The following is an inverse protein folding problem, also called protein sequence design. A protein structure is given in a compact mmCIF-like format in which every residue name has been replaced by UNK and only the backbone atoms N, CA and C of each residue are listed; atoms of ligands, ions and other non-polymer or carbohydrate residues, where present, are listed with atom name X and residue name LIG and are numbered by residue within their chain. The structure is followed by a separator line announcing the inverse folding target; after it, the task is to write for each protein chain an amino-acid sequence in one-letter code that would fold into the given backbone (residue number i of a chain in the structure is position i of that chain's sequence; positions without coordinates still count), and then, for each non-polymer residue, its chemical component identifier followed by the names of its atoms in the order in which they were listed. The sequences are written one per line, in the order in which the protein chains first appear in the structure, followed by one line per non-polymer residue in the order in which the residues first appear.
data_IF_097051360772
#
_entry.id   IF_097051360772
#
_cell.length_a   1.000
_cell.length_b   1.000
_cell.length_c   1.000
_cell.angle_alpha   90.00
_cell.angle_beta   90.00
_cell.angle_gamma   90.00
#
_symmetry.space_group_name_H-M   'P 1'
#
loop_
_entity.id
_entity.type
_entity.pdbx_description
1 polymer ?
#
# COMPACT_ATOMS: atom_id res chain seq x y z
N UNK A 1 51.46 15.14 39.63
CA UNK A 1 51.43 15.74 38.72
C UNK A 1 51.01 14.90 37.52
N UNK A 2 49.68 15.22 36.76
CA UNK A 2 49.88 15.48 35.55
C UNK A 2 48.76 16.24 34.71
N UNK A 3 49.22 16.62 33.75
CA UNK A 3 48.09 18.37 33.17
C UNK A 3 46.92 17.65 32.22
N UNK A 4 46.11 18.62 32.65
CA UNK A 4 44.84 18.61 31.62
C UNK A 4 45.27 19.18 30.12
N UNK A 5 45.29 18.77 28.99
CA UNK A 5 44.72 19.17 27.76
C UNK A 5 43.29 19.27 27.17
N UNK A 6 43.06 20.61 27.56
CA UNK A 6 41.70 21.22 26.78
C UNK A 6 42.10 20.95 25.11
N UNK A 7 41.20 20.25 24.93
CA UNK A 7 41.21 20.10 23.30
C UNK A 7 39.49 21.45 22.94
N UNK A 8 40.64 22.43 22.29
CA UNK A 8 39.46 23.84 22.15
C UNK A 8 38.85 23.43 20.55
N UNK A 9 37.53 22.30 20.59
CA UNK A 9 36.91 22.21 19.67
C UNK A 9 36.39 23.97 18.89
N UNK A 10 36.94 24.31 18.34
CA UNK A 10 36.70 25.21 17.05
C UNK A 10 34.67 24.68 16.81
N UNK A 11 34.15 25.41 17.06
CA UNK A 11 32.88 25.74 16.76
C UNK A 11 32.63 26.18 15.20
N UNK A 12 32.41 25.26 14.34
CA UNK A 12 32.20 25.68 12.98
C UNK A 12 31.30 26.67 12.71
N UNK A 13 31.84 28.21 12.15
CA UNK A 13 30.82 29.19 11.72
C UNK A 13 29.29 28.90 10.93
N UNK A 14 28.26 29.09 11.97
CA UNK A 14 26.74 28.95 11.29
C UNK A 14 26.24 30.04 10.38
N UNK A 15 27.24 31.06 9.86
CA UNK A 15 26.72 31.83 8.98
C UNK A 15 27.60 31.41 8.00
N UNK A 16 28.44 30.73 7.92
CA UNK A 16 28.87 30.39 6.34
C UNK A 16 28.12 29.50 5.75
N UNK A 17 26.97 28.01 5.96
CA UNK A 17 26.36 27.35 6.09
C UNK A 17 25.12 28.08 5.26
N UNK A 18 24.94 29.37 6.01
CA UNK A 18 23.11 30.10 5.70
C UNK A 18 23.45 30.80 3.87
N UNK A 19 25.22 31.05 4.12
CA UNK A 19 25.00 31.86 3.07
C UNK A 19 25.04 30.87 1.44
N UNK A 20 25.47 29.46 1.67
CA UNK A 20 25.78 28.32 0.93
C UNK A 20 24.30 28.32 0.24
N UNK A 21 22.90 28.25 1.40
CA UNK A 21 21.49 27.55 1.29
C UNK A 21 21.04 28.68 0.09
N UNK A 22 21.29 29.83 0.42
CA UNK A 22 20.66 30.87 -0.61
C UNK A 22 21.39 30.65 -2.00
N UNK A 23 22.08 30.51 -2.02
CA UNK A 23 22.40 30.54 -3.57
C UNK A 23 21.93 29.00 -4.09
N UNK A 24 21.49 28.13 -3.90
CA UNK A 24 21.11 26.96 -4.07
C UNK A 24 19.18 27.19 -4.46
N UNK A 25 19.02 27.93 -3.77
CA UNK A 25 17.45 28.51 -4.04
C UNK A 25 17.03 29.45 -5.20
N UNK A 26 18.14 29.99 -6.08
CA UNK A 26 18.09 30.65 -7.27
C UNK A 26 17.53 30.28 -8.36
N UNK A 27 17.87 28.90 -8.84
CA UNK A 27 17.91 28.02 -10.56
C UNK A 27 16.65 27.16 -10.12
N UNK A 28 15.68 27.41 -10.34
CA UNK A 28 14.54 26.95 -11.02
C UNK A 28 13.11 27.94 -11.37
N UNK A 29 13.84 28.65 -12.58
CA UNK A 29 12.71 29.13 -12.96
C UNK A 29 12.38 28.90 -14.72
N UNK A 30 10.83 28.06 -14.89
CA UNK A 30 10.56 28.32 -16.10
C UNK A 30 10.63 27.05 -17.10
N UNK A 31 9.53 26.69 -17.35
CA UNK A 31 8.72 25.48 -18.43
C UNK A 31 8.41 24.72 -18.24
N UNK A 32 6.65 24.29 -18.40
CA UNK A 32 6.08 24.61 -19.57
C UNK A 32 4.70 24.21 -19.64
N UNK A 33 3.72 24.85 -19.86
CA UNK A 33 2.51 24.59 -20.30
C UNK A 33 2.31 23.70 -21.79
N UNK A 34 1.57 22.73 -21.99
CA UNK A 34 1.37 21.67 -23.01
C UNK A 34 0.52 20.85 -22.07
N UNK A 35 -0.51 19.91 -22.86
CA UNK A 35 -1.80 20.45 -23.54
C UNK A 35 -3.11 19.66 -23.61
N UNK A 36 -4.13 20.04 -23.86
CA UNK A 36 -5.30 19.73 -23.50
C UNK A 36 -5.88 18.54 -24.39
N UNK A 37 -5.64 17.10 -24.13
CA UNK A 37 -6.52 16.48 -25.20
C UNK A 37 -7.57 16.34 -24.83
N UNK A 38 -8.82 16.30 -25.58
CA UNK A 38 -10.30 15.41 -25.16
C UNK A 38 -10.15 14.84 -25.87
N UNK A 39 -10.53 13.67 -25.81
CA UNK A 39 -10.90 12.80 -26.04
C UNK A 39 -12.62 12.02 -26.13
N UNK A 40 -12.94 12.21 -27.59
CA UNK A 40 -14.43 12.23 -27.89
C UNK A 40 -14.35 10.91 -27.94
N UNK A 41 -15.14 10.03 -26.70
CA UNK A 41 -15.50 8.84 -27.00
C UNK A 41 -16.95 8.96 -27.86
N UNK A 42 -17.05 7.72 -28.90
CA UNK A 42 -18.39 6.75 -29.63
C UNK A 42 -19.40 6.37 -28.72
N UNK A 43 -20.64 6.51 -28.98
CA UNK A 43 -21.34 5.39 -28.68
C UNK A 43 -21.90 4.20 -29.41
N UNK A 44 -21.69 3.25 -28.39
CA UNK A 44 -22.12 1.60 -28.41
C UNK A 44 -23.51 1.57 -28.10
N UNK A 45 -24.20 0.83 -29.25
CA UNK A 45 -25.23 0.40 -29.56
C UNK A 45 -25.32 -1.28 -29.08
N UNK A 46 -26.62 -1.28 -28.18
CA UNK A 46 -26.37 -2.62 -27.89
C UNK A 46 -27.85 -3.20 -28.80
N UNK A 47 -27.58 -4.40 -29.48
CA UNK A 47 -28.67 -5.02 -30.19
C UNK A 47 -29.12 -6.01 -29.35
N UNK A 48 -29.93 -5.90 -28.48
CA UNK A 48 -30.78 -7.26 -27.64
C UNK A 48 -31.46 -8.08 -28.99
N UNK A 49 -31.02 -9.48 -28.37
CA UNK A 49 -31.16 -10.67 -29.48
C UNK A 49 -32.24 -11.62 -28.39
N UNK A 50 -33.40 -11.24 -28.66
CA UNK A 50 -34.06 -12.51 -27.45
C UNK A 50 -34.49 -14.17 -28.23
N UNK A 51 -34.24 -14.99 -27.70
CA UNK A 51 -33.95 -16.39 -28.13
C UNK A 51 -35.19 -16.78 -27.30
N UNK A 52 -36.03 -17.03 -28.21
CA UNK A 52 -37.16 -17.86 -27.35
C UNK A 52 -36.69 -19.58 -27.19
N UNK A 53 -37.04 -20.35 -26.14
CA UNK A 53 -36.51 -21.82 -26.05
C UNK A 53 -37.92 -22.44 -25.87
N UNK A 54 -38.16 -23.42 -26.80
CA UNK A 54 -38.82 -24.35 -26.23
C UNK A 54 -38.42 -25.42 -25.45
N UNK A 55 -39.17 -25.25 -24.33
CA UNK A 55 -38.98 -26.43 -23.38
C UNK A 55 -39.55 -28.24 -23.67
N UNK A 56 -38.86 -28.92 -24.07
CA UNK A 56 -39.06 -30.53 -24.63
C UNK A 56 -38.54 -31.23 -23.02
N UNK A 57 -39.94 -31.82 -22.28
CA UNK A 57 -39.79 -32.30 -21.76
C UNK A 57 -39.72 -33.71 -21.61
N UNK A 58 -38.28 -33.90 -21.14
CA UNK A 58 -37.37 -35.07 -20.82
C UNK A 58 -37.57 -35.93 -19.54
N UNK A 59 -37.41 -37.21 -18.97
CA UNK A 59 -38.08 -37.78 -18.19
C UNK A 59 -37.12 -38.08 -16.95
N UNK A 60 -37.62 -37.97 -15.79
CA UNK A 60 -36.82 -37.46 -14.31
C UNK A 60 -35.32 -38.30 -14.37
N UNK A 61 -33.99 -38.10 -14.47
CA UNK A 61 -33.12 -38.86 -13.92
C UNK A 61 -33.16 -39.47 -12.21
N UNK A 62 -32.84 -40.48 -11.75
CA UNK A 62 -32.60 -40.65 -10.25
C UNK A 62 -31.58 -39.39 -9.84
N UNK A 63 -32.14 -38.98 -8.74
CA UNK A 63 -31.34 -37.43 -8.23
C UNK A 63 -30.28 -37.59 -7.18
N UNK A 64 -29.03 -37.99 -7.82
CA UNK A 64 -27.67 -38.34 -6.83
C UNK A 64 -27.43 -36.85 -6.42
N UNK A 65 -28.00 -36.46 -4.93
CA UNK A 65 -27.12 -35.22 -4.61
C UNK A 65 -25.87 -34.99 -4.89
N UNK A 66 -25.48 -34.21 -5.96
CA UNK A 66 -24.31 -34.23 -5.83
C UNK A 66 -24.21 -33.09 -4.63
N UNK A 67 -23.17 -32.82 -3.76
CA UNK A 67 -23.02 -31.93 -2.76
C UNK A 67 -22.76 -30.03 -3.79
N UNK A 68 -23.92 -29.53 -3.52
CA UNK A 68 -23.46 -28.39 -4.30
C UNK A 68 -22.16 -27.87 -3.18
N UNK A 69 -21.56 -27.12 -4.73
CA UNK A 69 -19.88 -27.08 -4.56
C UNK A 69 -20.15 -25.66 -3.55
N UNK A 70 -19.89 -25.82 -2.36
CA UNK A 70 -19.61 -24.63 -1.45
C UNK A 70 -19.07 -23.45 -2.19
N UNK A 71 -19.74 -22.45 -1.94
CA UNK A 71 -19.87 -21.07 -2.39
C UNK A 71 -18.32 -20.63 -2.82
N UNK A 72 -17.42 -20.96 -3.45
CA UNK A 72 -16.54 -20.35 -3.82
C UNK A 72 -16.26 -18.64 -3.68
N UNK A 73 -15.63 -18.53 -2.57
CA UNK A 73 -15.60 -17.41 -1.97
C UNK A 73 -14.53 -16.37 -2.92
N UNK A 74 -15.33 -15.55 -3.87
CA UNK A 74 -14.15 -14.74 -4.62
C UNK A 74 -13.31 -14.37 -4.14
N UNK A 75 -12.10 -14.52 -4.62
CA UNK A 75 -11.12 -13.87 -3.35
C UNK A 75 -11.04 -12.47 -3.74
N UNK A 76 -11.70 -11.96 -2.44
CA UNK A 76 -11.28 -10.85 -3.02
C UNK A 76 -10.18 -9.79 -3.33
N UNK A 77 -10.63 -8.79 -4.47
CA UNK A 77 -9.45 -8.80 -5.48
C UNK A 77 -8.69 -7.67 -4.85
N UNK A 78 -7.50 -8.00 -3.80
CA UNK A 78 -6.75 -7.27 -3.48
C UNK A 78 -5.99 -6.75 -5.07
N UNK A 79 -5.55 -5.55 -4.86
CA UNK A 79 -4.77 -5.07 -5.77
C UNK A 79 -3.32 -5.71 -5.55
N UNK A 80 -2.45 -5.72 -7.09
CA UNK A 80 -1.15 -6.42 -6.95
C UNK A 80 -0.50 -4.46 -7.16
N UNK A 81 1.02 -5.05 -6.25
CA UNK A 81 1.89 -3.69 -6.50
C UNK A 81 2.91 -3.61 -8.08
N UNK A 82 2.78 -2.06 -8.53
CA UNK A 82 3.72 -1.99 -9.79
C UNK A 82 4.92 -2.45 -9.40
N UNK A 83 5.86 -2.56 -10.09
CA UNK A 83 7.05 -2.48 -10.73
C UNK A 83 8.11 -1.81 -9.20
N UNK A 84 8.07 -0.46 -8.95
CA UNK A 84 8.58 0.70 -8.39
C UNK A 84 7.79 0.44 -6.62
N UNK A 85 6.88 0.05 -6.91
CA UNK A 85 6.63 -0.37 -5.79
C UNK A 85 7.09 -1.57 -4.69
N UNK A 86 7.00 -2.52 -5.46
CA UNK A 86 8.21 -3.47 -5.37
C UNK A 86 9.51 -3.79 -5.66
N UNK A 87 10.24 -2.59 -5.88
CA UNK A 87 11.82 -2.20 -5.72
C UNK A 87 11.92 -1.68 -4.26
N UNK A 88 11.03 -0.66 -4.36
CA UNK A 88 11.13 0.28 -3.20
C UNK A 88 10.24 -0.28 -1.77
N UNK A 89 10.16 -1.39 -1.95
CA UNK A 89 9.07 -2.25 -0.47
C UNK A 89 9.53 -0.97 1.16
N UNK A 90 11.41 -1.18 1.44
CA UNK A 90 11.77 -0.76 2.13
C UNK A 90 11.37 0.51 2.49
N UNK A 91 11.26 1.11 1.35
CA UNK A 91 10.62 3.03 1.85
C UNK A 91 9.33 3.12 2.35
N UNK A 92 8.41 2.33 2.12
CA UNK A 92 6.80 2.09 2.41
C UNK A 92 6.95 1.27 3.88
N UNK A 93 7.88 0.29 4.29
CA UNK A 93 7.60 -0.24 5.32
C UNK A 93 8.11 0.82 6.66
N UNK A 94 9.51 1.55 6.00
CA UNK A 94 9.94 2.95 7.50
C UNK A 94 8.81 3.89 6.79
N UNK A 95 8.15 4.23 6.07
CA UNK A 95 7.04 5.74 6.81
C UNK A 95 5.79 4.79 7.66
N UNK A 96 5.43 3.42 6.80
CA UNK A 96 4.18 3.23 7.74
C UNK A 96 4.66 2.63 9.41
N UNK A 97 5.60 2.02 9.71
CA UNK A 97 6.53 2.22 10.88
C UNK A 97 6.16 3.51 11.91
N UNK A 98 6.73 5.06 11.10
CA UNK A 98 7.01 5.90 11.45
C UNK A 98 5.77 6.88 11.42
N UNK A 99 4.40 6.06 10.52
CA UNK A 99 3.25 6.82 11.40
C UNK A 99 2.56 6.05 12.23
N UNK A 100 2.58 4.60 12.32
CA UNK A 100 2.25 3.84 13.46
C UNK A 100 2.39 4.07 14.24
N UNK A 101 4.10 4.28 15.20
CA UNK A 101 4.66 3.84 15.95
C UNK A 101 5.84 5.31 16.47
N UNK A 102 4.96 6.57 16.22
CA UNK A 102 5.76 7.71 15.82
C UNK A 102 6.81 8.55 17.06
N UNK A 103 6.82 7.66 18.12
CA UNK A 103 7.76 7.92 18.99
C UNK A 103 9.20 7.08 18.81
N UNK A 104 8.79 6.00 18.45
CA UNK A 104 10.07 5.10 18.16
C UNK A 104 10.92 5.17 16.94
N UNK A 105 12.25 4.10 16.96
CA UNK A 105 12.56 4.27 15.79
C UNK A 105 11.99 3.32 14.58
N UNK A 106 11.69 3.57 13.40
CA UNK A 106 10.90 2.92 12.03
C UNK A 106 11.61 1.17 12.29
N UNK A 107 13.44 1.71 12.24
CA UNK A 107 14.26 0.76 11.67
C UNK A 107 13.62 -0.59 12.67
N UNK A 108 13.34 -0.64 13.93
CA UNK A 108 12.51 -1.52 14.78
C UNK A 108 11.37 -2.30 14.50
N UNK A 109 10.99 -1.78 13.38
CA UNK A 109 9.50 -2.29 13.19
C UNK A 109 9.28 -3.29 11.48
N UNK A 110 8.75 -3.92 11.43
CA UNK A 110 8.65 -5.02 10.61
C UNK A 110 7.04 -4.87 9.78
N UNK A 111 6.61 -4.58 8.90
CA UNK A 111 6.02 -4.08 8.54
C UNK A 111 4.90 -5.03 7.09
N UNK A 112 3.58 -5.28 7.50
CA UNK A 112 3.33 -5.76 6.13
C UNK A 112 1.44 -4.94 5.60
N UNK A 113 1.45 -5.21 4.50
CA UNK A 113 0.36 -4.29 4.09
C UNK A 113 -0.55 -4.98 2.63
N UNK A 114 -2.15 -4.86 2.60
CA UNK A 114 -2.80 -4.79 1.79
C UNK A 114 -3.25 -3.66 1.12
N UNK A 115 -3.04 -3.38 -0.77
CA UNK A 115 -3.80 -2.17 -1.15
C UNK A 115 -5.30 -2.57 -1.20
N UNK A 116 -5.50 -1.32 -0.60
CA UNK A 116 -7.54 -1.53 -0.76
C UNK A 116 -7.48 -0.92 -2.19
N UNK A 117 -7.07 0.01 -2.66
CA UNK A 117 -7.47 0.55 -3.72
C UNK A 117 -6.27 1.86 -4.15
N UNK A 118 -6.70 2.65 -5.05
CA UNK A 118 -5.78 3.75 -5.72
C UNK A 118 -7.22 5.26 -6.55
N UNK A 119 -6.59 6.01 -5.97
CA UNK A 119 -7.38 7.57 -6.18
C UNK A 119 -6.23 8.22 -7.10
N UNK A 120 -6.20 8.05 -8.11
CA UNK A 120 -5.46 9.56 -8.88
C UNK A 120 -3.40 8.79 -8.21
N UNK A 121 -2.93 9.78 -7.19
CA UNK A 121 -1.95 9.50 -6.57
C UNK A 121 -2.05 9.16 -5.25
N UNK A 122 -3.41 8.68 -5.05
CA UNK A 122 -3.04 8.38 -3.79
C UNK A 122 -3.75 6.74 -3.46
N UNK A 123 -2.90 6.07 -3.05
CA UNK A 123 -2.70 4.72 -2.47
C UNK A 123 -3.29 4.16 -1.12
N UNK A 124 -4.78 3.37 -1.25
CA UNK A 124 -5.07 3.18 0.06
C UNK A 124 -4.54 1.69 0.13
N UNK A 125 -4.40 1.58 1.91
CA UNK A 125 -3.82 0.64 2.27
C UNK A 125 -4.14 -0.05 3.49
N UNK A 126 -4.31 -1.11 4.25
CA UNK A 126 -4.40 -1.70 5.37
C UNK A 126 -2.55 -2.19 5.66
N UNK A 127 -2.35 -1.76 6.81
CA UNK A 127 -1.27 -1.66 7.34
C UNK A 127 -1.01 -2.47 8.84
N UNK A 128 -0.21 -3.57 8.83
CA UNK A 128 -0.01 -4.13 10.33
C UNK A 128 1.20 -3.73 10.22
N UNK A 129 1.93 -3.25 11.02
CA UNK A 129 3.14 -3.14 11.49
C UNK A 129 3.74 -3.34 13.51
N UNK A 130 4.77 -4.35 13.56
CA UNK A 130 4.37 -4.74 14.89
C UNK A 130 6.40 -5.29 15.16
N UNK A 131 7.02 -5.16 16.61
CA UNK A 131 8.14 -5.05 16.85
C UNK A 131 7.48 -6.66 18.37
N UNK A 132 7.78 -7.83 18.45
CA UNK A 132 7.70 -8.79 19.10
C UNK A 132 6.16 -9.06 19.60
N UNK A 133 5.82 -8.47 20.57
CA UNK A 133 4.47 -8.84 21.04
C UNK A 133 3.37 -6.89 20.76
N UNK A 134 4.01 -6.31 20.77
CA UNK A 134 4.08 -4.74 20.15
C UNK A 134 3.32 -4.45 18.71
N UNK A 135 2.04 -4.63 18.82
CA UNK A 135 1.39 -4.05 16.96
C UNK A 135 0.41 -3.25 17.12
N UNK A 136 0.24 -2.73 15.65
CA UNK A 136 -0.56 -1.91 15.49
C UNK A 136 -1.03 -2.47 13.94
N UNK A 137 -2.32 -2.02 13.76
CA UNK A 137 -2.92 -2.42 12.33
C UNK A 137 -3.84 -1.31 12.07
N UNK A 138 -3.78 -1.04 11.15
CA UNK A 138 -4.45 0.71 10.69
C UNK A 138 -4.67 1.10 9.56
N UNK A 139 -5.88 1.62 8.68
CA UNK A 139 -5.86 2.02 7.12
C UNK A 139 -4.93 3.03 6.96
N UNK A 140 -4.55 2.94 6.10
CA UNK A 140 -3.19 4.27 5.68
C UNK A 140 -3.50 5.09 4.48
N UNK A 141 -3.41 5.84 4.26
CA UNK A 141 -3.24 6.53 2.85
C UNK A 141 -2.08 7.24 2.44
N UNK A 142 -1.18 6.73 1.22
CA UNK A 142 -0.08 6.80 0.63
C UNK A 142 -0.08 7.87 -0.43
N UNK A 143 0.31 8.84 -0.41
CA UNK A 143 0.26 9.70 -1.37
C UNK A 143 1.52 9.80 -2.15
N UNK A 144 1.42 9.56 -3.43
CA UNK A 144 2.72 9.55 -4.52
C UNK A 144 2.62 10.96 -4.89
N UNK A 145 4.26 10.99 -5.66
CA UNK A 145 4.81 11.88 -6.73
C UNK A 145 4.44 11.16 -7.51
N UNK A 146 3.96 11.80 -8.81
CA UNK A 146 4.57 11.41 -10.49
C UNK A 146 5.57 10.38 -10.94
N UNK A 147 6.25 9.83 -10.56
CA UNK A 147 7.68 9.42 -9.86
C UNK A 147 7.21 7.67 -8.89
N UNK A 148 6.15 7.84 -8.74
CA UNK A 148 6.17 6.58 -7.53
C UNK A 148 6.53 7.08 -6.28
N UNK A 149 7.55 7.77 -6.00
CA UNK A 149 7.72 8.04 -4.87
C UNK A 149 6.66 8.47 -3.75
N UNK A 150 6.81 8.14 -2.47
CA UNK A 150 6.02 8.50 -1.69
C UNK A 150 6.31 10.24 -1.20
N UNK A 151 5.32 10.87 -1.25
CA UNK A 151 5.33 12.00 -0.77
C UNK A 151 4.45 12.35 0.56
N UNK A 152 3.65 11.70 1.07
CA UNK A 152 2.85 11.71 2.46
C UNK A 152 2.49 10.54 2.82
N UNK A 153 2.09 9.99 4.08
CA UNK A 153 1.90 8.91 4.66
C UNK A 153 0.82 9.25 5.86
N UNK A 154 -0.49 8.76 5.81
CA UNK A 154 -1.40 9.41 6.61
C UNK A 154 -2.13 8.94 7.24
N UNK A 155 -2.66 8.14 8.58
CA UNK A 155 -3.32 7.19 8.97
C UNK A 155 -4.62 8.70 9.98
N UNK A 156 -6.01 7.89 10.15
CA UNK A 156 -6.72 8.75 11.03
C UNK A 156 -5.90 9.26 12.26
N UNK A 157 -6.56 10.37 12.41
CA UNK A 157 -5.89 10.90 13.43
C UNK A 157 -6.56 10.76 14.91
N UNK A 158 -7.92 10.43 14.33
CA UNK A 158 -8.92 9.87 15.72
C UNK A 158 -9.92 8.55 14.63
N UNK A 159 -10.12 7.71 14.64
CA UNK A 159 -11.20 7.09 14.85
C UNK A 159 -12.52 7.14 14.62
N UNK A 160 -12.69 8.26 14.32
CA UNK A 160 -13.82 8.87 14.41
C UNK A 160 -14.34 8.49 12.80
N UNK A 161 -15.76 7.86 12.70
CA UNK A 161 -16.60 7.49 11.83
C UNK A 161 -16.34 8.55 10.68
N UNK A 162 -16.12 9.81 10.70
CA UNK A 162 -15.73 11.21 9.98
C UNK A 162 -14.88 11.19 9.74
N UNK A 163 -14.19 11.48 10.22
CA UNK A 163 -12.36 11.41 9.65
C UNK A 163 -12.22 10.08 8.82
N UNK A 164 -12.34 8.92 9.02
CA UNK A 164 -12.33 7.75 8.09
C UNK A 164 -13.20 7.78 6.72
N UNK A 165 -14.35 8.45 6.67
CA UNK A 165 -15.35 8.72 5.58
C UNK A 165 -14.73 9.60 4.84
N UNK A 166 -14.00 11.12 5.39
CA UNK A 166 -13.59 11.74 4.79
C UNK A 166 -12.08 11.43 3.97
N UNK A 167 -11.08 10.54 4.89
CA UNK A 167 -10.08 9.60 4.16
C UNK A 167 -10.09 8.12 3.48
N UNK A 168 -11.13 7.53 3.73
CA UNK A 168 -11.24 6.62 2.46
C UNK A 168 -12.72 6.29 1.88
N UNK A 169 -12.15 6.55 0.63
CA UNK A 169 -13.37 6.19 -0.78
C UNK A 169 -14.27 5.08 -0.19
N UNK A 170 -15.85 5.01 -0.68
CA UNK A 170 -16.68 4.34 -0.02
C UNK A 170 -16.40 2.69 -0.25
N UNK A 171 -15.93 2.21 -1.25
CA UNK A 171 -15.15 0.96 -1.71
C UNK A 171 -13.72 0.53 -1.46
N UNK A 172 -13.39 1.29 -0.47
CA UNK A 172 -11.97 1.10 -0.05
C UNK A 172 -12.80 0.86 1.44
N UNK A 173 -13.49 1.60 2.09
CA UNK A 173 -14.21 1.27 3.22
C UNK A 173 -14.83 -0.29 3.57
N UNK A 174 -15.32 -0.45 2.10
CA UNK A 174 -16.31 -1.72 2.24
C UNK A 174 -15.13 -3.12 2.05
N UNK A 175 -13.98 -2.84 2.49
CA UNK A 175 -12.53 -4.03 2.34
C UNK A 175 -11.99 -3.89 3.67
N UNK A 176 -12.41 -3.13 5.06
CA UNK A 176 -11.91 -2.50 6.44
C UNK A 176 -12.30 -4.01 6.81
N UNK A 177 -13.95 -4.91 6.99
CA UNK A 177 -14.10 -5.50 7.74
C UNK A 177 -13.38 -7.15 7.01
N UNK A 178 -13.00 -7.42 6.10
CA UNK A 178 -12.39 -8.37 5.53
C UNK A 178 -10.91 -8.30 5.68
N UNK A 179 -10.08 -7.20 6.07
CA UNK A 179 -9.00 -7.11 6.72
C UNK A 179 -9.21 -7.32 7.83
N UNK A 180 -10.56 -7.00 8.92
CA UNK A 180 -10.55 -7.66 10.18
C UNK A 180 -11.02 -8.69 10.30
N UNK A 181 -11.56 -9.43 9.49
CA UNK A 181 -11.40 -11.04 9.34
C UNK A 181 -10.68 -12.41 9.24
N UNK A 182 -9.49 -11.53 8.68
CA UNK A 182 -8.77 -12.63 8.60
C UNK A 182 -7.28 -12.40 8.00
N UNK A 183 -7.60 -11.59 6.96
CA UNK A 183 -6.16 -11.10 6.33
C UNK A 183 -5.09 -10.01 7.18
N UNK A 184 -5.71 -9.31 8.06
CA UNK A 184 -4.87 -9.02 9.20
C UNK A 184 -4.10 -10.11 10.00
N UNK A 185 -4.59 -10.85 10.13
CA UNK A 185 -4.20 -12.09 10.75
C UNK A 185 -3.01 -12.78 10.23
N UNK A 186 -3.26 -13.52 8.64
CA UNK A 186 -2.54 -13.75 7.95
C UNK A 186 -0.99 -12.73 7.52
N UNK A 187 -1.14 -11.80 7.74
CA UNK A 187 -0.25 -10.65 7.95
C UNK A 187 0.60 -10.62 9.41
N UNK A 188 -0.11 -10.79 10.37
CA UNK A 188 0.69 -10.92 11.61
C UNK A 188 1.39 -12.61 11.67
N UNK A 189 0.84 -13.25 11.10
CA UNK A 189 1.86 -14.19 11.02
C UNK A 189 3.04 -14.77 10.00
N UNK A 190 3.01 -14.09 8.78
CA UNK A 190 4.21 -13.58 8.17
C UNK A 190 5.32 -12.67 9.00
N UNK A 191 4.89 -11.30 9.37
CA UNK A 191 5.54 -10.68 10.15
C UNK A 191 6.06 -11.44 11.35
N UNK A 192 5.94 -12.49 11.80
CA UNK A 192 6.54 -13.16 13.01
C UNK A 192 7.45 -13.90 12.28
N UNK A 193 7.10 -14.83 11.18
CA UNK A 193 8.30 -16.00 10.65
C UNK A 193 9.54 -14.40 10.10
N UNK A 194 9.26 -13.49 9.10
CA UNK A 194 10.10 -12.58 9.29
C UNK A 194 11.23 -11.76 10.34
N UNK A 195 10.61 -11.67 11.34
CA UNK A 195 11.69 -11.60 12.62
C UNK A 195 12.44 -12.81 12.45
N UNK A 196 12.45 -13.69 12.37
CA UNK A 196 13.72 -14.61 11.89
C UNK A 196 14.43 -14.66 10.45
N UNK A 197 13.66 -13.60 9.46
CA UNK A 197 14.09 -13.79 8.38
C UNK A 197 14.23 -12.35 7.87
N UNK A 198 15.10 -11.36 8.48
CA UNK A 198 14.93 -9.82 7.88
C UNK A 198 14.95 -9.64 6.87
N UNK A 199 15.81 -9.93 5.80
CA UNK A 199 15.79 -9.86 4.46
C UNK A 199 14.56 -10.15 3.13
N UNK A 200 13.68 -10.78 4.07
CA UNK A 200 12.54 -11.25 3.34
C UNK A 200 11.78 -10.15 3.28
N UNK A 201 11.23 -9.84 2.14
CA UNK A 201 9.88 -8.83 1.64
C UNK A 201 8.85 -9.27 2.34
N UNK A 202 7.84 -8.05 2.88
CA UNK A 202 6.81 -8.25 2.70
C UNK A 202 5.49 -9.20 2.34
N UNK A 203 4.12 -9.96 2.57
CA UNK A 203 3.83 -10.94 1.46
C UNK A 203 3.39 -10.20 0.19
N UNK A 204 3.08 -9.26 0.09
CA UNK A 204 2.46 -7.83 -1.24
C UNK A 204 3.45 -7.75 -2.28
N UNK A 205 4.80 -7.81 -1.73
CA UNK A 205 5.91 -8.24 -2.78
C UNK A 205 6.79 -9.33 -2.46
N UNK A 206 6.31 -10.03 -1.89
CA UNK A 206 6.48 -11.83 -1.92
C UNK A 206 5.78 -12.33 -3.30
N UNK A 207 4.28 -11.79 -3.46
CA UNK A 207 3.16 -12.19 -4.50
C UNK A 207 3.58 -11.82 -5.58
N UNK A 208 3.85 -10.69 -5.70
CA UNK A 208 3.94 -10.05 -6.75
C UNK A 208 4.96 -10.39 -7.58
N UNK A 209 5.91 -10.44 -6.80
CA UNK A 209 7.15 -11.69 -7.82
C UNK A 209 6.41 -12.62 -8.80
N UNK A 210 6.93 -12.12 -9.74
CA UNK A 210 6.43 -13.72 -11.30
C UNK A 210 7.46 -14.48 -10.56
N UNK A 211 7.04 -15.94 -10.64
CA UNK A 211 7.55 -17.11 -10.27
C UNK A 211 8.42 -16.90 -11.29
N UNK A 212 9.50 -17.14 -10.97
CA UNK A 212 10.75 -17.33 -11.88
C UNK A 212 10.49 -18.68 -12.53
N UNK A 213 10.13 -19.27 -13.81
CA UNK A 213 10.41 -20.27 -13.82
C UNK A 213 11.74 -20.92 -14.64
N UNK A 214 11.84 -21.55 -14.12
CA UNK A 214 13.44 -21.86 -14.25
C UNK A 214 12.96 -22.29 -15.99
N UNK A 215 14.06 -21.70 -16.53
CA UNK A 215 14.04 -21.38 -18.08
C UNK A 215 14.90 -22.99 -18.29
N UNK A 216 14.84 -24.22 -19.04
CA UNK A 216 15.29 -25.22 -19.40
C UNK A 216 16.30 -25.47 -19.54
#
# INVERSE_FOLDING_TARGET
MNRHSHTMLMKPCKHACFLFLMLFLSSCGRGTQLATETSTIPPFAWTAVALTQTALSNPAPLSTQTPSPEPTQLPFPFFTPNAIQVERWQEYQLELARIIFPNDQPEWFLCEWAILGYSGQELYVWAVCGIGERFGSVPVVITLNSDGSIQNVEKPGNWTVENIHKMFPEDVRNKFNYMEAGESQKMLEHLDWRWAHTGEPPLIVHNAMPAITPTP
#
